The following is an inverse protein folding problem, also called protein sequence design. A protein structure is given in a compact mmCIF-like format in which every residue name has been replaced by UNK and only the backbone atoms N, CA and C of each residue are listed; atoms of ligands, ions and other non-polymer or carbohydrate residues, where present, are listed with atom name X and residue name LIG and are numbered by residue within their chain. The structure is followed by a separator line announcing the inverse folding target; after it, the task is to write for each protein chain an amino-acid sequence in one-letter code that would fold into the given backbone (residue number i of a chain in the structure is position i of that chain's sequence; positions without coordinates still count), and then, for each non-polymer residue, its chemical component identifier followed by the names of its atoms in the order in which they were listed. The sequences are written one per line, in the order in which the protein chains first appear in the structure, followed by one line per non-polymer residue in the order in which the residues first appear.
data_IF_886600069648
#
_entry.id   IF_886600069648
#
_cell.length_a   1.000
_cell.length_b   1.000
_cell.length_c   1.000
_cell.angle_alpha   90.00
_cell.angle_beta   90.00
_cell.angle_gamma   90.00
#
_symmetry.space_group_name_H-M   'P 1'
#
loop_
_entity.id
_entity.type
_entity.pdbx_description
1 polymer ?
#
# COMPACT_ATOMS: atom_id res chain seq x y z
N UNK A 1 -4.11 -23.77 -52.92
CA UNK A 1 -4.04 -24.80 -51.47
C UNK A 1 -3.46 -23.60 -50.84
N UNK A 2 -3.83 -22.42 -50.35
CA UNK A 2 -2.77 -21.30 -49.71
C UNK A 2 -3.56 -20.82 -48.74
N UNK A 3 -4.82 -21.63 -48.00
CA UNK A 3 -5.65 -21.29 -46.77
C UNK A 3 -4.87 -21.79 -45.10
N UNK A 4 -4.69 -22.84 -45.51
CA UNK A 4 -3.99 -23.80 -44.14
C UNK A 4 -2.87 -23.08 -43.66
N UNK A 5 -1.74 -22.30 -45.00
CA UNK A 5 -1.15 -21.84 -44.32
C UNK A 5 -0.55 -20.57 -43.74
N UNK A 6 -1.61 -19.44 -44.06
CA UNK A 6 -2.05 -17.87 -43.49
C UNK A 6 -2.80 -18.28 -41.92
N UNK A 7 -3.62 -19.43 -41.58
CA UNK A 7 -4.10 -19.81 -40.92
C UNK A 7 -2.77 -19.72 -39.53
N UNK A 8 -1.98 -21.00 -40.08
CA UNK A 8 -0.85 -21.39 -39.17
C UNK A 8 0.24 -20.19 -38.89
N UNK A 9 0.23 -19.57 -39.48
CA UNK A 9 0.80 -18.36 -39.43
C UNK A 9 0.18 -17.32 -38.51
N UNK A 10 -1.18 -17.21 -38.17
CA UNK A 10 -1.58 -16.27 -37.46
C UNK A 10 -1.84 -17.32 -36.16
N UNK A 11 -1.97 -17.92 -35.91
CA UNK A 11 -2.16 -18.94 -34.82
C UNK A 11 -0.67 -19.17 -33.92
N UNK A 12 -0.05 -19.29 -34.95
CA UNK A 12 1.56 -18.68 -34.27
C UNK A 12 1.27 -17.48 -34.22
N UNK A 13 1.47 -16.51 -34.72
CA UNK A 13 1.50 -15.07 -34.04
C UNK A 13 0.56 -14.72 -32.95
N UNK A 14 -0.20 -15.41 -32.43
CA UNK A 14 -1.47 -14.81 -31.64
C UNK A 14 -0.64 -15.59 -30.45
N UNK A 15 0.22 -16.83 -30.80
CA UNK A 15 0.44 -17.77 -29.14
C UNK A 15 1.98 -17.22 -28.87
N UNK A 16 2.56 -16.03 -29.71
CA UNK A 16 3.79 -15.42 -29.70
C UNK A 16 3.55 -14.12 -28.76
N UNK A 17 2.08 -13.57 -29.02
CA UNK A 17 1.82 -12.07 -28.63
C UNK A 17 1.47 -12.24 -26.96
N UNK A 18 0.96 -13.55 -27.01
CA UNK A 18 0.43 -13.89 -26.02
C UNK A 18 1.64 -14.37 -24.73
N UNK A 19 2.60 -15.52 -25.06
CA UNK A 19 3.88 -15.40 -24.52
C UNK A 19 4.20 -14.03 -23.75
N UNK A 20 4.44 -12.98 -25.03
CA UNK A 20 5.82 -12.16 -24.83
C UNK A 20 4.37 -11.24 -23.76
N UNK A 21 2.81 -11.28 -23.76
CA UNK A 21 2.10 -10.36 -22.99
C UNK A 21 2.39 -11.23 -21.12
N UNK A 22 2.55 -12.74 -21.52
CA UNK A 22 2.68 -12.97 -20.03
C UNK A 22 3.98 -12.56 -19.43
N UNK A 23 5.04 -12.99 -20.02
CA UNK A 23 6.36 -12.30 -19.69
C UNK A 23 6.11 -11.07 -19.53
N UNK A 24 6.04 -10.64 -19.85
CA UNK A 24 5.99 -8.75 -19.72
C UNK A 24 5.37 -8.61 -18.38
N UNK A 25 4.16 -9.49 -17.93
CA UNK A 25 3.30 -9.09 -17.07
C UNK A 25 4.15 -9.47 -15.72
N UNK A 26 4.63 -11.02 -16.05
CA UNK A 26 5.19 -11.62 -14.82
C UNK A 26 6.71 -10.60 -14.37
N UNK A 27 7.05 -10.57 -15.48
CA UNK A 27 8.70 -9.22 -15.35
C UNK A 27 7.85 -7.80 -14.19
N UNK A 28 6.71 -7.31 -14.42
CA UNK A 28 6.44 -5.78 -14.42
C UNK A 28 6.10 -6.18 -12.59
N UNK A 29 5.36 -7.71 -12.23
CA UNK A 29 4.68 -8.44 -10.94
C UNK A 29 5.93 -8.56 -10.36
N UNK A 30 7.11 -8.84 -10.93
CA UNK A 30 8.60 -9.39 -10.19
C UNK A 30 9.51 -8.05 -9.76
N UNK A 31 9.28 -7.06 -10.58
CA UNK A 31 10.16 -5.84 -10.80
C UNK A 31 8.98 -5.12 -9.66
N UNK A 32 7.56 -4.93 -9.74
CA UNK A 32 7.46 -4.15 -8.55
C UNK A 32 6.77 -4.98 -6.93
N UNK A 33 7.04 -6.50 -6.80
CA UNK A 33 7.05 -7.07 -5.82
C UNK A 33 8.70 -7.62 -5.12
N UNK A 34 9.48 -7.54 -5.99
CA UNK A 34 10.94 -8.06 -5.34
C UNK A 34 11.54 -7.49 -4.51
N UNK A 35 11.06 -5.92 -4.44
CA UNK A 35 11.38 -5.00 -3.26
C UNK A 35 10.61 -4.95 -2.04
N UNK A 36 9.53 -5.97 -1.89
CA UNK A 36 8.67 -6.63 -0.81
C UNK A 36 9.18 -7.46 -0.11
N UNK A 37 10.03 -6.84 0.80
CA UNK A 37 11.08 -7.40 1.72
C UNK A 37 10.24 -8.34 2.97
N UNK A 38 10.09 -9.82 3.66
CA UNK A 38 9.33 -9.42 4.90
C UNK A 38 9.44 -8.61 5.86
N UNK A 39 10.20 -7.22 5.45
CA UNK A 39 10.27 -6.74 6.85
C UNK A 39 8.93 -5.93 6.66
N UNK A 40 8.61 -5.33 5.18
CA UNK A 40 7.91 -4.26 4.05
C UNK A 40 6.53 -5.49 4.78
N UNK A 41 6.03 -6.17 4.55
CA UNK A 41 5.30 -7.10 4.70
C UNK A 41 4.74 -7.09 6.35
N UNK A 42 5.62 -6.92 7.08
CA UNK A 42 5.28 -6.88 8.58
C UNK A 42 5.07 -5.55 8.83
N UNK A 43 5.66 -4.70 8.05
CA UNK A 43 5.11 -3.00 8.76
C UNK A 43 3.55 -2.80 7.95
N UNK A 44 2.99 -3.56 6.32
CA UNK A 44 1.84 -3.35 6.11
C UNK A 44 1.02 -3.52 6.97
N UNK A 45 1.43 -4.61 8.04
CA UNK A 45 0.30 -4.85 8.96
C UNK A 45 -0.17 -3.83 9.96
N UNK A 46 0.63 -2.48 9.87
CA UNK A 46 -0.37 -1.20 10.46
C UNK A 46 -1.19 -0.61 10.28
N UNK A 47 -1.89 -1.28 9.16
CA UNK A 47 -3.55 -0.65 8.77
C UNK A 47 -4.30 -1.95 9.46
N UNK A 48 -3.47 -2.92 10.22
CA UNK A 48 -4.67 -4.09 10.47
C UNK A 48 -4.96 -3.43 11.78
N UNK A 49 -6.05 -2.83 11.80
CA UNK A 49 -6.80 -2.04 13.13
C UNK A 49 -6.78 -3.14 14.11
N UNK A 50 -6.98 -4.77 14.26
CA UNK A 50 -7.25 -5.60 14.93
C UNK A 50 -5.93 -6.16 15.92
N UNK A 51 -4.71 -5.43 15.19
CA UNK A 51 -3.60 -5.66 15.68
C UNK A 51 -2.62 -4.81 16.44
N UNK A 52 -3.74 -3.28 16.62
CA UNK A 52 -3.06 -2.47 17.56
C UNK A 52 -3.30 -2.75 19.07
N UNK A 53 -2.16 -1.76 20.04
CA UNK A 53 -2.27 -2.44 21.30
C UNK A 53 -3.61 -1.74 21.89
N UNK A 54 -3.52 -1.83 23.34
CA UNK A 54 -4.25 -1.19 23.79
C UNK A 54 -3.46 0.05 24.20
N UNK A 55 -4.13 1.49 24.88
CA UNK A 55 -3.65 3.02 25.10
C UNK A 55 -2.19 2.82 25.82
N UNK A 56 -2.64 2.05 26.50
CA UNK A 56 -0.95 1.58 27.42
C UNK A 56 0.07 1.42 26.97
N UNK A 57 -0.33 0.72 25.81
CA UNK A 57 1.20 0.82 24.74
C UNK A 57 0.97 1.16 23.81
N UNK A 58 0.10 2.09 23.45
CA UNK A 58 -0.11 3.06 21.93
C UNK A 58 1.33 3.73 22.10
N UNK A 59 2.30 4.21 22.74
CA UNK A 59 2.80 5.69 22.18
C UNK A 59 4.16 4.90 21.36
N UNK A 60 4.92 4.03 21.03
CA UNK A 60 5.83 3.63 19.89
C UNK A 60 5.60 2.79 19.46
N UNK A 61 3.87 2.31 19.38
CA UNK A 61 3.02 1.75 18.50
C UNK A 61 3.19 1.89 16.57
N UNK A 62 3.78 1.23 16.04
CA UNK A 62 3.81 1.60 14.14
C UNK A 62 4.87 2.83 14.01
N UNK A 63 6.03 3.15 14.54
CA UNK A 63 6.88 4.34 14.39
C UNK A 63 7.95 3.68 13.28
N UNK A 64 8.39 2.81 13.45
CA UNK A 64 9.21 1.97 12.48
C UNK A 64 8.95 1.57 11.71
N UNK A 65 7.39 1.14 11.73
CA UNK A 65 6.38 0.56 10.43
C UNK A 65 6.15 1.88 9.45
N UNK A 66 6.11 2.52 10.08
CA UNK A 66 5.54 3.87 9.45
C UNK A 66 6.52 4.49 8.61
N UNK A 67 8.00 4.63 9.59
CA UNK A 67 9.26 4.78 8.76
C UNK A 67 9.86 3.87 7.43
N UNK A 68 9.72 2.44 7.39
CA UNK A 68 10.22 1.88 6.28
C UNK A 68 9.08 1.74 5.47
N UNK A 69 7.55 1.99 5.71
CA UNK A 69 6.67 2.32 4.68
C UNK A 69 6.82 3.99 4.08
N UNK A 70 7.14 4.58 4.34
CA UNK A 70 7.21 6.01 4.27
C UNK A 70 8.76 5.88 2.96
N UNK A 71 9.94 5.17 3.57
CA UNK A 71 11.04 5.25 2.96
C UNK A 71 10.84 4.86 1.42
N UNK A 72 9.95 3.01 1.78
CA UNK A 72 9.53 2.38 0.25
C UNK A 72 8.67 3.55 -0.56
N UNK A 73 7.96 3.66 0.18
CA UNK A 73 6.58 4.85 -1.10
C UNK A 73 7.45 6.08 -1.47
N UNK A 74 8.60 6.26 -0.91
CA UNK A 74 9.07 8.18 -1.22
C UNK A 74 8.22 8.71 -2.51
N UNK A 75 8.84 7.75 -3.50
CA UNK A 75 8.95 8.52 -4.78
C UNK A 75 7.39 8.51 -5.46
N UNK A 76 6.17 7.49 -4.80
CA UNK A 76 4.66 7.36 -4.80
C UNK A 76 3.95 8.94 -4.31
N UNK A 77 4.62 8.50 -3.13
CA UNK A 77 3.83 9.96 -2.06
C UNK A 77 4.22 11.01 -2.46
N UNK A 78 5.51 11.25 -3.21
CA UNK A 78 5.97 12.93 -3.21
C UNK A 78 5.72 12.88 -4.77
N UNK A 79 5.86 12.16 -5.28
CA UNK A 79 4.63 11.96 -6.50
C UNK A 79 3.16 12.84 -6.54
N UNK A 80 2.65 12.20 -5.85
CA UNK A 80 1.66 12.41 -5.62
C UNK A 80 1.06 14.17 -4.80
N UNK A 81 2.44 14.63 -4.48
CA UNK A 81 2.26 16.04 -3.50
C UNK A 81 2.19 15.85 -1.90
N UNK A 82 1.93 14.30 -1.71
CA UNK A 82 2.71 14.49 -0.40
C UNK A 82 3.50 14.91 0.56
N UNK A 83 3.24 15.42 1.50
CA UNK A 83 4.35 16.06 2.63
C UNK A 83 5.19 14.95 3.52
N UNK A 84 6.02 14.20 2.87
CA UNK A 84 6.65 12.76 3.37
C UNK A 84 7.01 13.25 4.74
N UNK A 85 7.99 14.61 4.82
CA UNK A 85 8.29 14.82 6.14
C UNK A 85 7.53 15.01 7.19
N UNK A 86 6.23 15.07 7.17
CA UNK A 86 5.19 15.54 8.11
C UNK A 86 4.49 13.84 8.65
N UNK A 87 4.91 12.74 7.87
CA UNK A 87 3.97 12.07 7.84
C UNK A 87 4.22 10.99 9.76
N UNK A 88 5.61 11.24 10.35
CA UNK A 88 5.88 10.89 11.54
C UNK A 88 4.75 12.03 12.16
N UNK A 89 5.14 13.14 12.23
CA UNK A 89 4.07 13.94 12.64
C UNK A 89 2.74 13.38 13.62
N UNK A 90 2.27 13.62 12.13
CA UNK A 90 0.85 13.00 11.50
C UNK A 90 0.33 11.84 12.27
N UNK A 91 1.81 10.90 11.98
CA UNK A 91 1.29 9.17 12.78
C UNK A 91 1.26 9.53 14.26
N UNK A 92 1.84 10.31 14.90
CA UNK A 92 1.59 10.72 16.36
C UNK A 92 0.18 10.83 16.76
N UNK A 93 -0.20 11.80 15.60
CA UNK A 93 -1.22 12.65 15.67
C UNK A 93 -2.70 12.29 15.69
N UNK A 94 -2.84 10.99 14.21
CA UNK A 94 -3.82 9.84 14.32
C UNK A 94 -4.37 9.37 15.03
N UNK A 95 -2.78 8.98 15.80
CA UNK A 95 -2.66 7.61 16.72
C UNK A 95 -3.71 8.71 18.35
N UNK A 96 -3.19 9.28 18.26
CA UNK A 96 -3.82 10.11 19.54
C UNK A 96 -5.54 10.42 19.61
N UNK A 97 -5.73 10.63 18.32
CA UNK A 97 -7.07 11.28 17.98
C UNK A 97 -7.71 9.92 18.10
N UNK A 98 -7.08 8.58 17.60
CA UNK A 98 -7.81 7.44 17.49
C UNK A 98 -8.28 7.11 18.95
N UNK A 99 -6.91 6.99 20.30
CA UNK A 99 -7.23 6.36 21.46
C UNK A 99 -8.10 7.49 22.49
N UNK A 100 -8.34 8.60 21.69
CA UNK A 100 -8.77 9.67 22.42
C UNK A 100 -10.44 9.60 22.38
N UNK A 101 -10.44 8.62 21.48
CA UNK A 101 -12.54 8.88 21.33
C UNK A 101 -12.84 7.97 22.13
N UNK A 102 -12.30 6.99 23.21
CA UNK A 102 -12.32 5.86 24.28
C UNK A 102 -13.49 4.92 23.40
N UNK A 103 -13.21 4.63 22.02
CA UNK A 103 -13.78 3.80 21.17
C UNK A 103 -13.26 2.16 21.07
N UNK A 104 -13.52 1.35 20.74
CA UNK A 104 -12.25 0.00 20.34
C UNK A 104 -12.04 0.65 18.94
N UNK A 105 -10.86 0.53 19.04
CA UNK A 105 -10.13 0.32 17.19
C UNK A 105 -10.87 -0.79 16.74
N UNK A 106 -11.41 -1.85 16.99
CA UNK A 106 -11.99 -2.90 16.29
C UNK A 106 -13.38 -2.44 15.86
N UNK A 107 -13.71 -1.74 16.18
CA UNK A 107 -15.13 -1.17 15.68
C UNK A 107 -14.85 -0.14 14.73
N UNK A 108 -14.14 0.29 14.37
CA UNK A 108 -13.73 1.01 13.53
C UNK A 108 -13.00 0.96 12.05
N UNK A 109 -13.12 1.67 10.71
CA UNK A 109 -13.06 1.15 9.63
C UNK A 109 -12.01 1.99 9.00
N UNK A 110 -11.42 2.00 8.05
CA UNK A 110 -10.18 3.48 7.62
C UNK A 110 -10.90 4.09 6.53
N UNK A 111 -11.83 4.00 6.27
CA UNK A 111 -12.36 4.65 5.29
C UNK A 111 -13.16 6.15 6.07
N UNK A 112 -13.63 5.25 7.72
CA UNK A 112 -14.24 6.32 8.10
C UNK A 112 -13.66 6.96 9.18
N UNK A 113 -12.07 6.38 9.27
CA UNK A 113 -10.83 6.91 10.01
C UNK A 113 -10.39 8.36 8.85
N UNK A 114 -10.26 7.88 7.39
CA UNK A 114 -9.71 9.13 6.52
C UNK A 114 -10.95 9.74 6.26
N UNK A 115 -12.07 9.79 6.45
CA UNK A 115 -13.43 10.77 6.44
C UNK A 115 -12.89 11.86 7.68
N UNK A 116 -12.85 11.20 8.98
CA UNK A 116 -12.61 11.82 9.66
C UNK A 116 -11.92 12.71 10.10
N UNK A 117 -10.57 12.31 9.94
CA UNK A 117 -8.72 12.68 9.99
C UNK A 117 -8.45 13.35 8.42
N UNK A 118 -8.79 13.25 7.64
CA UNK A 118 -7.94 13.62 6.34
C UNK A 118 -7.71 14.77 6.47
N UNK A 119 -8.47 15.49 7.28
CA UNK A 119 -7.91 17.50 6.69
C UNK A 119 -6.94 17.86 7.99
N UNK A 120 -6.95 16.52 9.15
CA UNK A 120 -5.70 16.69 10.08
C UNK A 120 -4.59 15.92 10.05
N UNK A 121 -4.41 14.70 9.24
CA UNK A 121 -3.26 14.08 9.09
C UNK A 121 -3.35 13.85 7.37
N UNK A 122 -3.79 14.08 6.21
CA UNK A 122 -4.06 13.92 4.89
C UNK A 122 -2.69 13.61 4.99
N UNK A 123 -1.26 13.05 4.74
CA UNK A 123 0.09 12.78 4.54
C UNK A 123 0.25 11.30 4.86
N UNK A 124 0.16 11.14 6.12
CA UNK A 124 -0.53 9.67 6.55
C UNK A 124 -1.48 9.05 5.61
N UNK A 125 -2.43 9.62 5.85
CA UNK A 125 -3.72 8.42 5.38
C UNK A 125 -3.53 8.28 3.98
N UNK A 126 -2.80 8.95 3.49
CA UNK A 126 -2.25 8.72 1.69
C UNK A 126 -1.29 7.54 1.63
N UNK A 127 -0.76 7.89 3.38
CA UNK A 127 0.48 6.19 3.23
C UNK A 127 -0.14 5.10 3.49
N UNK A 128 -1.42 5.11 4.48
CA UNK A 128 -2.47 3.57 4.32
C UNK A 128 -3.16 3.41 3.42
N UNK A 129 -3.63 4.56 2.63
CA UNK A 129 -4.08 4.38 1.08
C UNK A 129 -3.68 3.50 0.09
N UNK A 130 -2.50 3.64 0.55
CA UNK A 130 -1.25 2.90 -1.13
C UNK A 130 -1.20 1.60 -0.34
N UNK A 131 -0.95 1.80 1.02
CA UNK A 131 -1.26 -0.24 1.94
C UNK A 131 -2.28 -0.49 1.28
N UNK A 132 -3.44 -0.15 1.40
CA UNK A 132 -4.69 -0.82 1.54
C UNK A 132 -4.72 -0.69 0.36
N UNK A 133 -4.34 -0.75 -0.60
CA UNK A 133 -4.44 -1.07 -2.53
C UNK A 133 -3.35 -2.16 -2.74
N UNK A 134 -2.44 -2.50 -1.60
CA UNK A 134 -1.41 -3.92 -2.59
C UNK A 134 -2.42 -5.44 -2.22
#
# INVERSE_FOLDING_TARGET
MDQHSSDDTTVARVIRAKSKLLDELCQRFQTRFSDMTTSLLHATKLVNLDSWPDVEHSDEFGESKVEVLTVHFKDVLTSSGVAVDQIQDQWTMLKTRLYDTGESLHMKTWPEINRFLRHQCPDILSLVDIILTL
#
